data_IF_198065900957
#
_entry.id   IF_198065900957
#
_cell.length_a   1.000
_cell.length_b   1.000
_cell.length_c   1.000
_cell.angle_alpha   90.00
_cell.angle_beta   90.00
_cell.angle_gamma   90.00
#
_symmetry.space_group_name_H-M   'P 1'
#
loop_
_entity.id
_entity.type
_entity.pdbx_description
1 polymer ?
#
# COMPACT_ATOMS: atom_id res chain seq x y z
N UNK A 1 -22.21 -9.32 -7.70
CA UNK A 1 -20.83 -9.66 -8.01
C UNK A 1 -20.12 -9.23 -9.28
N UNK A 2 -18.91 -8.36 -9.35
CA UNK A 2 -18.98 -7.69 -10.22
C UNK A 2 -17.60 -8.41 -10.71
N UNK A 3 -17.09 -8.40 -12.56
CA UNK A 3 -16.00 -9.19 -13.42
C UNK A 3 -15.79 -10.56 -12.84
N UNK A 4 -15.16 -11.02 -11.51
CA UNK A 4 -14.68 -12.06 -10.77
C UNK A 4 -14.64 -12.46 -9.89
N UNK A 5 -15.89 -11.70 -9.12
CA UNK A 5 -16.89 -12.44 -7.70
C UNK A 5 -15.34 -11.30 -6.63
N UNK A 6 -14.56 -10.22 -6.79
CA UNK A 6 -13.73 -9.60 -6.09
C UNK A 6 -14.57 -8.31 -5.87
N UNK A 7 -15.80 -7.99 -5.77
CA UNK A 7 -16.07 -7.28 -5.26
C UNK A 7 -17.74 -7.32 -4.91
N UNK A 8 -18.16 -6.84 -3.61
CA UNK A 8 -19.23 -7.23 -2.29
C UNK A 8 -19.41 -5.62 -2.00
N UNK A 9 -20.78 -5.86 -2.56
CA UNK A 9 -21.41 -3.99 -2.24
C UNK A 9 -22.45 -4.39 -1.26
N UNK A 10 -22.41 -3.83 0.41
CA UNK A 10 -23.24 -4.04 1.20
C UNK A 10 -23.87 -2.15 1.69
N UNK A 11 -25.46 -2.43 0.89
CA UNK A 11 -25.76 -0.99 0.89
C UNK A 11 -25.82 -0.15 2.31
N UNK A 12 -26.18 0.80 3.10
CA UNK A 12 -26.28 0.70 4.32
C UNK A 12 -27.08 1.98 4.41
N UNK A 13 -28.16 2.46 5.35
CA UNK A 13 -28.35 3.89 5.15
C UNK A 13 -28.74 4.88 6.25
N UNK A 14 -28.64 4.20 7.67
CA UNK A 14 -28.60 4.33 9.24
C UNK A 14 -27.60 4.22 9.88
N UNK A 15 -27.25 4.59 10.85
CA UNK A 15 -26.27 4.52 11.76
C UNK A 15 -26.16 3.02 12.38
N UNK A 16 -27.38 2.86 12.87
CA UNK A 16 -27.47 1.67 13.41
C UNK A 16 -27.00 0.38 12.02
N UNK A 17 -27.64 0.57 10.86
CA UNK A 17 -27.17 -0.32 9.56
C UNK A 17 -26.06 -0.62 9.61
N UNK A 18 -25.00 0.70 9.58
CA UNK A 18 -23.70 0.76 9.01
C UNK A 18 -23.26 -0.19 10.44
N UNK A 19 -23.21 0.47 11.86
CA UNK A 19 -22.48 -0.82 13.09
C UNK A 19 -22.88 -2.07 12.78
N UNK A 20 -24.02 -2.29 12.81
CA UNK A 20 -24.40 -3.67 12.60
C UNK A 20 -23.73 -4.70 11.64
N UNK A 21 -23.84 -3.87 10.24
CA UNK A 21 -22.81 -4.91 9.03
C UNK A 21 -21.67 -4.64 9.26
N UNK A 22 -21.02 -3.68 9.71
CA UNK A 22 -19.83 -3.56 10.43
C UNK A 22 -19.19 -4.93 11.46
N UNK A 23 -19.96 -4.60 11.69
CA UNK A 23 -19.66 -6.34 12.87
C UNK A 23 -19.66 -7.01 12.08
N UNK A 24 -20.48 -7.34 11.26
CA UNK A 24 -20.63 -8.95 10.73
C UNK A 24 -19.66 -9.45 9.85
N UNK A 25 -19.16 -7.60 9.18
CA UNK A 25 -17.84 -7.77 7.98
C UNK A 25 -17.27 -8.07 8.57
N UNK A 26 -16.57 -7.25 10.08
CA UNK A 26 -15.11 -7.79 10.56
C UNK A 26 -15.22 -9.01 10.92
N UNK A 27 -16.26 -9.36 11.55
CA UNK A 27 -16.61 -11.18 11.87
C UNK A 27 -16.16 -11.85 11.21
N UNK A 28 -16.40 -11.79 9.65
CA UNK A 28 -16.56 -12.64 8.68
C UNK A 28 -14.71 -12.74 8.09
N UNK A 29 -14.20 -11.50 8.49
CA UNK A 29 -13.11 -10.91 7.80
C UNK A 29 -11.69 -11.74 8.99
N UNK A 30 -12.62 -12.08 10.25
CA UNK A 30 -11.26 -12.78 11.38
C UNK A 30 -10.29 -13.79 11.05
N UNK A 31 -11.02 -14.53 10.14
CA UNK A 31 -10.18 -16.10 9.95
C UNK A 31 -8.91 -15.68 8.98
N UNK A 32 -8.99 -14.70 8.64
CA UNK A 32 -8.10 -14.18 7.14
C UNK A 32 -6.86 -12.93 8.27
N UNK A 33 -6.85 -12.78 9.47
CA UNK A 33 -6.15 -12.22 10.33
C UNK A 33 -5.34 -11.28 9.57
N UNK A 34 -4.00 -10.99 9.82
CA UNK A 34 -3.24 -10.20 9.14
C UNK A 34 -3.22 -9.62 7.71
N UNK A 35 -3.72 -11.10 6.99
CA UNK A 35 -3.96 -11.01 5.30
C UNK A 35 -5.20 -9.53 5.11
N UNK A 36 -6.05 -9.56 5.46
CA UNK A 36 -7.21 -8.60 5.95
C UNK A 36 -7.46 -7.11 6.19
N UNK A 37 -7.50 -5.97 6.08
CA UNK A 37 -7.41 -4.53 5.42
C UNK A 37 -8.61 -4.37 5.85
N UNK A 38 -9.29 -3.12 7.20
CA UNK A 38 -10.38 -2.81 7.37
C UNK A 38 -10.18 -1.20 6.90
N UNK A 39 -10.84 -0.67 6.15
CA UNK A 39 -10.46 1.12 5.37
C UNK A 39 -11.93 1.35 5.92
N UNK A 40 -11.51 2.78 7.57
CA UNK A 40 -13.00 2.82 7.60
C UNK A 40 -13.23 4.72 6.92
N UNK A 41 -13.03 5.00 5.84
CA UNK A 41 -13.71 5.96 5.28
C UNK A 41 -15.23 6.57 5.82
N UNK A 42 -16.20 6.29 5.89
CA UNK A 42 -17.51 6.37 6.55
C UNK A 42 -17.31 7.30 7.18
N UNK A 43 -18.16 8.63 6.94
CA UNK A 43 -18.43 9.75 7.80
C UNK A 43 -19.91 8.91 8.51
N UNK A 44 -19.45 8.85 9.59
CA UNK A 44 -20.44 8.34 10.83
C UNK A 44 -20.97 8.83 11.55
N UNK A 45 -22.70 9.27 11.94
CA UNK A 45 -23.05 10.18 12.44
C UNK A 45 -22.09 9.71 14.08
N UNK A 46 -21.52 11.27 15.24
CA UNK A 46 -21.65 11.31 16.45
C UNK A 46 -22.39 10.86 17.24
N UNK A 47 -24.01 11.13 16.64
CA UNK A 47 -24.80 11.48 17.61
C UNK A 47 -26.25 10.40 16.63
N UNK A 48 -26.95 10.07 17.59
CA UNK A 48 -28.51 9.54 17.31
C UNK A 48 -29.49 9.60 18.14
N UNK A 49 -30.94 9.60 17.46
CA UNK A 49 -31.96 9.95 18.11
C UNK A 49 -32.69 8.41 18.63
N UNK A 50 -32.31 8.44 20.13
CA UNK A 50 -32.91 6.76 20.69
C UNK A 50 -34.43 6.83 20.44
N UNK A 51 -34.77 8.15 20.93
CA UNK A 51 -36.28 8.31 20.92
C UNK A 51 -36.97 8.04 19.50
N UNK A 52 -37.53 7.33 18.92
CA UNK A 52 -37.70 7.69 17.45
C UNK A 52 -39.02 7.67 17.97
N UNK A 53 -39.92 9.20 17.50
CA UNK A 53 -40.95 9.02 17.28
C UNK A 53 -41.77 8.16 15.73
N UNK A 54 -42.68 7.35 16.11
CA UNK A 54 -43.49 6.82 14.17
C UNK A 54 -44.06 8.26 13.55
N UNK A 55 -44.59 9.28 14.04
CA UNK A 55 -45.04 10.73 13.41
C UNK A 55 -44.07 11.65 13.50
N UNK A 56 -44.25 12.70 12.54
CA UNK A 56 -44.02 13.68 12.42
C UNK A 56 -44.26 14.61 13.40
N UNK A 57 -43.28 15.25 14.09
CA UNK A 57 -43.36 16.41 15.32
C UNK A 57 -43.82 17.64 14.64
N UNK A 58 -44.95 17.74 15.89
CA UNK A 58 -45.65 18.22 15.75
C UNK A 58 -45.97 19.76 15.88
N UNK A 59 -45.26 20.67 14.98
CA UNK A 59 -44.92 22.43 14.95
C UNK A 59 -45.70 23.35 16.11
N UNK A 60 -47.19 22.70 16.61
CA UNK A 60 -48.04 23.19 17.32
C UNK A 60 -48.11 22.85 18.61
N UNK A 61 -47.00 21.75 19.09
CA UNK A 61 -46.64 20.93 20.31
C UNK A 61 -45.93 21.97 21.33
N UNK A 62 -46.53 23.20 21.73
CA UNK A 62 -46.06 23.63 22.99
C UNK A 62 -45.52 23.42 23.83
N UNK A 63 -44.13 23.31 24.02
CA UNK A 63 -43.74 23.15 25.60
C UNK A 63 -44.57 23.60 26.37
N UNK A 64 -44.95 23.08 27.68
CA UNK A 64 -45.08 23.76 29.12
C UNK A 64 -44.99 25.35 29.49
N UNK A 65 -43.65 25.57 28.71
CA UNK A 65 -42.86 26.70 29.41
C UNK A 65 -42.92 27.74 28.46
N UNK A 66 -43.40 27.83 27.44
CA UNK A 66 -43.54 29.00 26.59
C UNK A 66 -42.53 29.29 25.93
N UNK A 67 -41.34 28.24 25.23
CA UNK A 67 -40.79 28.89 24.34
C UNK A 67 -41.16 28.10 23.17
N UNK A 68 -41.32 28.98 22.58
CA UNK A 68 -41.41 28.79 21.15
C UNK A 68 -39.77 27.99 20.55
N UNK A 69 -39.73 26.80 20.35
CA UNK A 69 -38.66 26.35 19.53
C UNK A 69 -38.62 24.59 19.99
N UNK A 70 -37.52 24.12 18.77
CA UNK A 70 -37.84 22.46 18.99
C UNK A 70 -36.55 22.55 19.36
N UNK A 71 -36.23 21.37 20.34
CA UNK A 71 -35.00 20.92 21.24
C UNK A 71 -35.05 19.27 21.13
N UNK A 72 -34.04 18.92 20.60
CA UNK A 72 -33.57 17.87 20.36
C UNK A 72 -32.61 17.45 21.16
N UNK A 73 -32.72 16.05 21.60
CA UNK A 73 -31.77 15.45 22.36
C UNK A 73 -31.19 14.16 22.06
N UNK A 74 -30.19 13.94 21.49
CA UNK A 74 -29.56 13.05 20.87
C UNK A 74 -28.39 12.17 21.56
N UNK A 75 -28.12 11.37 21.27
CA UNK A 75 -27.47 10.16 22.38
C UNK A 75 -25.86 9.95 21.57
N UNK A 76 -24.83 10.12 21.88
CA UNK A 76 -23.16 9.78 21.24
C UNK A 76 -23.80 8.67 21.19
N UNK A 77 -23.42 8.04 19.92
CA UNK A 77 -23.10 6.72 18.95
C UNK A 77 -21.62 6.08 19.68
N UNK A 78 -22.07 4.57 20.37
CA UNK A 78 -21.10 3.66 20.86
C UNK A 78 -19.73 3.88 19.31
N UNK A 79 -18.49 3.86 20.57
CA UNK A 79 -17.13 4.19 19.76
C UNK A 79 -16.66 2.55 18.82
N UNK A 80 -17.28 1.85 18.30
CA UNK A 80 -16.56 0.74 17.86
C UNK A 80 -15.87 0.08 17.44
N UNK A 81 -14.77 1.40 17.17
CA UNK A 81 -13.13 0.72 16.32
C UNK A 81 -12.40 -0.05 17.57
N UNK A 82 -12.83 0.90 19.05
CA UNK A 82 -11.63 -0.17 19.95
C UNK A 82 -12.38 -1.57 20.04
N UNK A 83 -13.66 -2.26 20.15
CA UNK A 83 -14.44 -3.10 19.80
C UNK A 83 -14.02 -3.95 18.55
N UNK A 84 -13.84 -3.37 17.47
CA UNK A 84 -13.26 -3.97 16.19
C UNK A 84 -11.93 -4.38 16.37
N UNK A 85 -11.06 -3.73 16.84
CA UNK A 85 -9.74 -4.11 17.01
C UNK A 85 -9.41 -5.10 18.12
N UNK A 86 -10.16 -4.91 19.32
CA UNK A 86 -9.48 -6.28 20.35
C UNK A 86 -10.70 -7.44 20.05
N UNK A 87 -12.25 -7.46 19.17
CA UNK A 87 -12.65 -8.81 19.26
C UNK A 87 -13.33 -9.42 18.00
N UNK A 88 -13.67 -7.91 16.74
CA UNK A 88 -14.35 -8.73 15.73
C UNK A 88 -13.17 -9.00 14.85
N UNK A 89 -12.02 -8.32 14.52
CA UNK A 89 -11.18 -8.35 14.29
C UNK A 89 -9.45 -8.01 14.29
N UNK A 90 -8.89 -8.07 15.50
CA UNK A 90 -7.46 -8.11 16.37
C UNK A 90 -6.43 -8.43 14.93
N UNK A 91 -6.39 -8.83 14.54
CA UNK A 91 -5.24 -9.02 13.70
C UNK A 91 -5.31 -7.88 12.12
N UNK A 92 -6.21 -7.90 11.97
CA UNK A 92 -6.85 -7.05 10.94
C UNK A 92 -5.73 -5.59 10.69
N UNK A 93 -5.60 -5.19 9.41
CA UNK A 93 -4.72 -3.75 8.89
C UNK A 93 -5.54 -2.73 9.41
N UNK A 94 -5.82 -2.41 10.35
CA UNK A 94 -7.21 -1.17 10.71
C UNK A 94 -6.34 0.22 10.31
N UNK A 95 -7.45 0.66 9.14
CA UNK A 95 -7.05 2.39 8.93
C UNK A 95 -8.37 2.72 9.25
N UNK A 96 -8.15 4.44 10.25
CA UNK A 96 -9.43 4.98 10.06
C UNK A 96 -9.13 6.60 9.81
N UNK A 97 -10.13 6.73 8.97
CA UNK A 97 -10.00 8.50 8.81
C UNK A 97 -10.14 9.93 9.65
N UNK A 98 -9.90 10.99 9.93
CA UNK A 98 -10.09 12.00 10.24
C UNK A 98 -10.56 12.90 9.91
N UNK A 99 -11.38 13.95 9.17
CA UNK A 99 -11.92 14.80 8.55
C UNK A 99 -12.11 16.54 9.48
N UNK A 100 -11.36 17.35 9.23
CA UNK A 100 -11.24 18.45 9.91
C UNK A 100 -11.10 19.72 9.08
N UNK A 101 -11.40 20.36 9.74
CA UNK A 101 -11.46 22.49 8.75
C UNK A 101 -9.92 23.06 9.33
N UNK A 102 -10.13 22.85 10.72
CA UNK A 102 -8.88 23.49 11.15
C UNK A 102 -7.03 22.29 11.05
N UNK A 103 -6.33 22.77 10.65
CA UNK A 103 -5.22 22.32 10.39
C UNK A 103 -4.53 21.89 11.99
N UNK A 104 -4.72 22.98 12.79
CA UNK A 104 -4.05 23.17 13.98
C UNK A 104 -4.77 21.68 15.08
N UNK A 105 -5.68 20.98 14.85
CA UNK A 105 -6.42 19.97 15.65
C UNK A 105 -6.14 18.84 14.78
N UNK A 106 -6.13 19.06 13.86
CA UNK A 106 -5.97 17.37 13.07
C UNK A 106 -4.63 16.96 13.45
N UNK A 107 -3.81 17.59 13.91
CA UNK A 107 -2.71 16.66 14.53
C UNK A 107 -3.37 15.54 16.00
N UNK A 108 -3.55 16.74 16.66
CA UNK A 108 -4.32 16.18 18.28
C UNK A 108 -5.17 15.24 18.20
N UNK A 109 -5.72 15.21 16.87
CA UNK A 109 -7.40 14.51 16.61
C UNK A 109 -6.88 12.87 16.45
N UNK A 110 -5.90 12.99 15.31
CA UNK A 110 -5.69 11.63 15.00
C UNK A 110 -4.60 10.91 16.05
N UNK A 111 -3.68 11.53 16.56
CA UNK A 111 -3.13 11.05 17.40
C UNK A 111 -3.64 10.35 18.76
N UNK A 112 -5.08 11.65 18.83
CA UNK A 112 -5.90 10.88 20.24
C UNK A 112 -6.67 9.23 19.56
N UNK A 113 -7.00 9.36 18.28
CA UNK A 113 -7.66 7.95 17.47
C UNK A 113 -6.36 6.87 17.91
N UNK A 114 -5.34 7.28 17.48
CA UNK A 114 -4.44 5.63 17.57
C UNK A 114 -4.03 5.67 19.33
N UNK A 115 -4.11 6.06 20.08
CA UNK A 115 -4.00 6.13 21.28
C UNK A 115 -5.35 5.51 22.05
N UNK A 116 -6.23 5.62 21.49
CA UNK A 116 -7.99 5.16 22.04
C UNK A 116 -8.14 4.31 21.23
N UNK A 117 -7.71 4.08 19.85
CA UNK A 117 -8.81 2.92 19.33
C UNK A 117 -7.39 1.85 18.65
N UNK A 118 -6.02 2.49 19.28
CA UNK A 118 -4.73 1.16 18.60
C UNK A 118 -5.12 0.69 17.48
N UNK A 119 -5.81 2.03 16.54
CA UNK A 119 -5.43 1.61 14.68
C UNK A 119 -4.15 1.72 14.02
N UNK A 120 -3.89 1.10 13.22
CA UNK A 120 -2.39 1.00 12.71
C UNK A 120 -1.84 2.07 11.76
N UNK A 121 -2.92 2.84 11.06
CA UNK A 121 -3.32 4.20 10.21
C UNK A 121 -4.11 5.34 10.32
N UNK A 122 -4.03 5.93 10.49
CA UNK A 122 -4.65 7.01 10.78
C UNK A 122 -4.66 8.60 9.33
N UNK A 123 -5.63 8.44 8.58
CA UNK A 123 -5.47 9.59 7.16
C UNK A 123 -6.11 10.59 7.93
N UNK A 124 -5.61 11.64 7.86
CA UNK A 124 -6.04 13.07 8.37
C UNK A 124 -6.27 14.02 6.97
N UNK A 125 -7.82 14.65 6.97
CA UNK A 125 -7.94 15.34 5.43
C UNK A 125 -8.72 16.37 6.50
N UNK A 126 -8.00 17.68 5.70
CA UNK A 126 -8.42 19.05 5.89
C UNK A 126 -9.76 18.92 4.53
N UNK A 127 -10.79 19.53 5.14
CA UNK A 127 -11.79 19.74 4.15
C UNK A 127 -11.66 20.64 2.71
N UNK A 128 -11.28 21.69 2.94
CA UNK A 128 -10.73 22.53 1.84
C UNK A 128 -9.53 21.66 1.09
N UNK A 129 -8.80 20.83 1.53
CA UNK A 129 -7.26 20.40 0.55
C UNK A 129 -8.04 18.88 0.57
N UNK A 130 -8.92 18.16 0.85
CA UNK A 130 -9.13 16.37 1.19
C UNK A 130 -8.98 15.84 -0.49
N UNK A 131 -8.61 16.52 -1.45
CA UNK A 131 -9.00 16.00 -3.11
C UNK A 131 -7.55 16.19 -3.66
N UNK A 132 -6.67 16.85 -3.21
CA UNK A 132 -5.58 16.80 -3.25
C UNK A 132 -4.33 16.82 -1.84
N UNK A 133 -4.90 16.62 -0.91
CA UNK A 133 -3.74 16.65 0.09
C UNK A 133 -4.07 15.84 1.47
N UNK A 134 -3.62 14.59 1.83
CA UNK A 134 -3.42 14.00 2.83
C UNK A 134 -2.49 13.92 3.86
N UNK A 135 -2.88 13.31 4.77
CA UNK A 135 -1.68 13.26 6.02
C UNK A 135 -1.68 12.27 6.65
N UNK A 136 -0.79 11.21 6.63
CA UNK A 136 -0.69 9.57 7.16
C UNK A 136 -0.05 9.98 8.96
N UNK A 137 -0.75 9.35 9.60
CA UNK A 137 -0.58 9.25 10.96
C UNK A 137 0.11 7.78 11.56
N UNK A 138 1.22 7.27 11.48
CA UNK A 138 1.64 5.53 12.18
C UNK A 138 1.79 6.09 13.73
N UNK A 139 1.25 4.95 14.26
CA UNK A 139 1.58 4.66 15.96
C UNK A 139 3.06 4.68 16.24
N UNK A 140 3.99 4.15 15.33
CA UNK A 140 5.43 3.48 15.73
C UNK A 140 6.34 4.47 16.31
N UNK A 141 6.35 5.47 16.34
CA UNK A 141 7.04 6.63 16.75
C UNK A 141 6.40 7.99 16.73
N UNK A 142 6.30 8.25 18.25
CA UNK A 142 5.84 10.05 18.13
C UNK A 142 7.48 10.95 17.63
N UNK A 143 7.95 10.53 17.31
CA UNK A 143 9.11 11.56 16.39
C UNK A 143 9.32 11.62 14.63
N UNK A 144 8.53 10.77 14.69
CA UNK A 144 7.85 10.50 13.14
C UNK A 144 6.80 12.01 12.81
N UNK A 145 7.18 12.21 11.76
CA UNK A 145 6.71 13.58 11.42
C UNK A 145 5.61 12.96 10.75
N UNK A 146 4.69 12.88 10.40
CA UNK A 146 3.05 13.10 9.86
C UNK A 146 3.59 13.35 8.09
N UNK A 147 3.27 11.87 7.77
CA UNK A 147 3.70 11.88 6.09
C UNK A 147 2.51 13.14 5.46
N UNK A 148 2.89 14.02 4.79
CA UNK A 148 1.81 14.82 3.79
C UNK A 148 2.09 14.38 2.73
N UNK A 149 0.99 13.52 1.72
CA UNK A 149 1.16 13.46 0.63
C UNK A 149 -0.05 14.54 -0.04
N UNK A 150 0.18 14.77 -1.35
CA UNK A 150 -0.01 15.89 -2.50
C UNK A 150 -0.04 15.32 -3.57
N UNK A 151 -1.09 15.72 -4.07
CA UNK A 151 -1.03 15.58 -5.85
C UNK A 151 -0.43 17.14 -6.78
N UNK A 152 0.26 16.97 -7.79
CA UNK A 152 0.24 17.55 -8.38
C UNK A 152 -0.48 18.63 -8.90
N UNK A 153 -1.85 18.17 -8.97
CA UNK A 153 -2.89 19.07 -9.86
C UNK A 153 -3.19 20.20 -9.32
N UNK A 154 -2.83 21.13 -8.49
CA UNK A 154 -2.42 22.66 -8.45
C UNK A 154 -1.84 23.46 -8.12
N UNK A 155 -0.09 22.93 -8.30
CA UNK A 155 0.92 23.57 -8.54
C UNK A 155 1.19 24.10 -10.06
N UNK A 156 0.92 25.43 -10.10
CA UNK A 156 1.09 25.64 -11.51
C UNK A 156 2.19 25.57 -12.55
N UNK A 157 0.85 25.40 -13.73
CA UNK A 157 1.97 24.65 -14.87
C UNK A 157 2.61 25.90 -15.35
N UNK A 158 4.02 25.21 -15.50
CA UNK A 158 4.95 25.80 -16.15
C UNK A 158 6.05 25.08 -15.73
N UNK A 159 6.28 23.71 -16.10
CA UNK A 159 6.69 23.26 -16.64
C UNK A 159 6.92 21.66 -18.00
N UNK A 160 7.53 22.23 -19.03
CA UNK A 160 7.36 21.00 -20.17
C UNK A 160 8.06 19.85 -19.70
N UNK A 161 7.66 19.33 -19.10
CA UNK A 161 7.76 17.97 -19.27
C UNK A 161 6.35 16.73 -19.66
N UNK A 162 6.61 15.90 -20.83
CA UNK A 162 5.44 14.99 -20.60
C UNK A 162 5.78 13.72 -20.39
N UNK A 163 5.19 13.16 -19.03
CA UNK A 163 4.79 12.23 -18.32
C UNK A 163 4.30 12.37 -17.27
N UNK A 164 3.70 13.17 -16.62
CA UNK A 164 3.44 13.16 -15.12
C UNK A 164 1.66 12.90 -15.09
N UNK A 165 1.57 11.48 -14.48
CA UNK A 165 0.41 11.19 -14.45
C UNK A 165 -0.34 11.94 -13.41
N UNK A 166 -1.61 12.61 -14.05
CA UNK A 166 -2.29 13.24 -13.46
C UNK A 166 -3.02 12.00 -12.14
N UNK A 167 -2.60 11.50 -11.39
CA UNK A 167 -3.30 10.55 -10.70
C UNK A 167 -4.18 11.11 -9.43
N UNK A 168 -5.52 10.67 -9.48
CA UNK A 168 -6.03 10.91 -7.90
C UNK A 168 -5.59 10.78 -6.82
N UNK A 169 -5.65 11.71 -5.66
CA UNK A 169 -4.51 11.54 -4.64
C UNK A 169 -5.48 10.06 -3.76
N UNK A 170 -6.35 9.36 -4.37
CA UNK A 170 -6.14 8.10 -4.17
C UNK A 170 -5.21 6.82 -4.51
N UNK A 171 -4.68 7.05 -5.77
CA UNK A 171 -3.97 6.48 -6.09
C UNK A 171 -2.48 6.29 -5.40
N UNK A 172 -2.43 7.22 -4.88
CA UNK A 172 -0.74 7.90 -3.75
C UNK A 172 -1.12 7.17 -2.69
N UNK A 173 -2.27 7.62 -1.75
CA UNK A 173 -2.82 7.08 -0.90
C UNK A 173 -3.44 5.48 -0.65
N UNK A 174 -3.73 4.51 -1.65
CA UNK A 174 -3.69 3.12 -1.86
C UNK A 174 -2.49 2.68 -1.88
N UNK A 175 -1.28 3.18 -2.77
CA UNK A 175 -0.11 3.03 -2.95
C UNK A 175 0.49 2.78 -1.43
N UNK A 176 0.63 3.84 -0.69
CA UNK A 176 1.65 4.06 0.25
C UNK A 176 0.43 3.21 1.20
N UNK A 177 -0.90 2.95 1.52
CA UNK A 177 -1.56 2.46 2.36
C UNK A 177 -1.53 0.73 2.43
N UNK A 178 -0.94 0.41 0.80
CA UNK A 178 -0.94 -1.10 0.80
C UNK A 178 0.61 -1.73 1.30
N UNK A 179 1.53 -0.84 0.67
CA UNK A 179 2.59 -1.04 1.20
C UNK A 179 2.86 -1.14 2.89
N UNK A 180 1.87 -0.41 3.56
CA UNK A 180 2.16 -0.41 5.12
C UNK A 180 1.43 -1.57 5.37
N UNK A 181 0.29 -2.34 4.97
CA UNK A 181 -0.38 -3.58 5.05
C UNK A 181 0.55 -4.49 4.61
N UNK A 182 1.50 -4.23 3.65
CA UNK A 182 2.89 -6.04 3.47
C UNK A 182 3.60 -6.08 4.39
N UNK A 183 4.17 -4.66 5.39
CA UNK A 183 4.56 -4.66 6.55
C UNK A 183 4.09 -5.04 7.53
N UNK A 184 2.87 -4.85 8.06
CA UNK A 184 1.71 -5.18 8.98
C UNK A 184 1.73 -6.86 8.62
N UNK A 185 1.55 -7.46 7.48
CA UNK A 185 2.03 -8.63 7.24
C UNK A 185 3.03 -9.50 7.27
N UNK A 186 4.13 -8.83 7.45
CA UNK A 186 5.28 -9.44 7.34
C UNK A 186 5.79 -9.66 8.71
N UNK A 187 5.49 -8.70 9.64
CA UNK A 187 5.47 -8.51 11.02
C UNK A 187 4.43 -9.84 12.01
N UNK A 188 3.43 -9.80 11.30
CA UNK A 188 2.49 -10.83 11.86
C UNK A 188 2.54 -11.86 11.47
N UNK A 189 2.62 -12.75 10.03
CA UNK A 189 3.09 -13.48 8.75
C UNK A 189 3.76 -13.74 9.29
N UNK A 190 4.22 -15.55 10.26
CA UNK A 190 5.63 -16.06 10.33
C UNK A 190 5.53 -16.56 9.68
N UNK A 191 6.29 -15.97 8.11
CA UNK A 191 6.73 -16.36 6.84
C UNK A 191 8.39 -17.53 7.75
N UNK A 192 7.79 -18.93 7.51
CA UNK A 192 8.94 -20.00 7.50
C UNK A 192 9.91 -19.76 7.21
N UNK A 193 11.35 -19.05 8.13
CA UNK A 193 12.46 -18.59 8.05
C UNK A 193 13.04 -19.52 6.61
N UNK A 194 13.01 -20.77 7.31
CA UNK A 194 13.70 -21.46 6.93
C UNK A 194 12.98 -21.98 5.23
N UNK A 195 11.59 -21.91 5.11
CA UNK A 195 11.34 -21.45 3.29
C UNK A 195 12.14 -20.78 2.72
N UNK A 196 11.88 -19.42 3.20
CA UNK A 196 12.13 -18.48 2.72
C UNK A 196 14.24 -18.53 2.35
N UNK A 197 14.55 -18.78 3.48
CA UNK A 197 16.02 -19.37 2.92
C UNK A 197 16.49 -20.23 2.59
N UNK A 198 15.67 -21.34 1.81
CA UNK A 198 15.88 -21.99 1.67
C UNK A 198 15.53 -21.77 0.16
N UNK A 199 14.54 -20.84 -0.44
CA UNK A 199 14.24 -20.43 -1.98
C UNK A 199 15.88 -19.40 -2.58
N UNK A 200 15.79 -18.48 -1.29
CA UNK A 200 16.67 -17.47 -1.03
C UNK A 200 18.00 -18.25 -1.94
N UNK A 201 18.39 -18.81 -1.14
CA UNK A 201 19.70 -20.17 -1.58
C UNK A 201 19.74 -20.68 -2.55
N UNK A 202 18.72 -21.10 -3.04
CA UNK A 202 18.17 -21.63 -4.15
C UNK A 202 18.48 -20.77 -5.48
N UNK A 203 17.49 -19.71 -5.10
CA UNK A 203 17.92 -18.33 -6.30
C UNK A 203 19.48 -17.90 -6.22
N UNK A 204 20.22 -18.04 -5.24
CA UNK A 204 21.51 -17.59 -5.53
C UNK A 204 22.57 -18.74 -5.77
N UNK A 205 22.16 -20.14 -6.07
CA UNK A 205 22.68 -20.98 -6.62
C UNK A 205 22.51 -20.92 -8.33
N UNK A 206 21.20 -20.42 -8.52
CA UNK A 206 20.82 -21.01 -9.99
C UNK A 206 21.52 -19.18 -10.76
N UNK A 207 21.88 -18.33 -9.96
CA UNK A 207 22.49 -17.22 -10.27
C UNK A 207 24.05 -17.21 -10.45
N UNK A 208 24.50 -18.16 -9.36
CA UNK A 208 25.82 -18.41 -9.02
C UNK A 208 26.14 -19.18 -10.57
N UNK A 209 25.11 -20.53 -11.14
CA UNK A 209 25.49 -21.12 -11.83
C UNK A 209 25.59 -20.73 -13.28
N UNK A 210 24.59 -19.80 -13.20
CA UNK A 210 24.39 -18.62 -14.48
C UNK A 210 26.11 -17.81 -14.92
N UNK A 211 26.21 -17.26 -13.97
CA UNK A 211 27.50 -16.93 -13.85
C UNK A 211 28.63 -18.00 -14.18
N UNK A 212 28.74 -18.72 -13.58
CA UNK A 212 29.46 -19.67 -13.72
C UNK A 212 29.44 -20.18 -15.34
N UNK A 213 28.33 -20.61 -15.93
CA UNK A 213 28.28 -20.77 -17.40
C UNK A 213 29.07 -19.87 -18.12
N UNK A 214 28.41 -18.47 -18.28
CA UNK A 214 28.78 -17.10 -18.17
C UNK A 214 29.85 -16.94 -18.41
N UNK A 215 30.87 -17.20 -17.35
CA UNK A 215 32.40 -17.14 -17.26
C UNK A 215 33.08 -18.38 -17.98
N UNK A 216 32.13 -19.80 -17.58
CA UNK A 216 32.69 -20.55 -19.00
C UNK A 216 32.81 -20.10 -20.50
N UNK A 217 31.58 -19.51 -20.81
CA UNK A 217 31.71 -19.84 -22.02
C UNK A 217 32.39 -18.29 -22.58
N UNK A 218 32.88 -17.42 -21.76
CA UNK A 218 33.54 -16.51 -22.11
C UNK A 218 35.14 -16.88 -22.00
N UNK A 219 35.36 -17.76 -21.41
CA UNK A 219 36.88 -17.94 -21.39
C UNK A 219 37.30 -19.44 -22.20
N UNK A 220 36.27 -20.20 -22.41
CA UNK A 220 36.41 -20.76 -23.91
C UNK A 220 36.66 -20.19 -25.15
N UNK A 221 35.49 -19.14 -25.53
CA UNK A 221 36.30 -18.79 -26.36
C UNK A 221 37.22 -17.70 -26.67
N UNK A 222 37.35 -17.55 -25.21
CA UNK A 222 39.34 -17.09 -25.46
C UNK A 222 40.48 -18.18 -25.68
N UNK A 223 39.86 -19.38 -25.27
CA UNK A 223 40.71 -20.40 -25.59
C UNK A 223 40.54 -20.92 -26.90
N UNK A 224 39.31 -20.86 -27.27
CA UNK A 224 39.16 -21.18 -28.87
C UNK A 224 39.97 -20.19 -29.56
N UNK A 225 40.13 -18.87 -29.70
CA UNK A 225 40.38 -18.02 -30.26
C UNK A 225 41.85 -17.91 -30.38
N UNK A 226 42.35 -18.57 -29.24
CA UNK A 226 43.98 -18.36 -29.38
C UNK A 226 44.47 -19.40 -29.93
N UNK A 227 43.43 -20.61 -30.20
CA UNK A 227 43.78 -21.84 -30.70
C UNK A 227 43.68 -21.76 -32.03
N UNK A 228 42.88 -21.06 -32.81
CA UNK A 228 42.77 -20.55 -33.32
C UNK A 228 43.93 -19.69 -34.31
N UNK A 229 44.20 -18.74 -33.80
CA UNK A 229 45.20 -17.72 -33.81
C UNK A 229 46.37 -18.39 -34.22
N UNK A 230 46.89 -19.56 -33.12
CA UNK A 230 48.33 -20.60 -33.06
C UNK A 230 48.68 -21.50 -34.58
N UNK A 231 47.08 -22.00 -34.86
CA UNK A 231 47.09 -22.33 -35.85
C UNK A 231 47.12 -22.04 -37.60
N UNK A 232 46.69 -20.99 -37.13
CA UNK A 232 46.84 -20.04 -38.43
C UNK A 232 47.97 -19.51 -38.87
N UNK A 233 48.71 -18.84 -37.91
CA UNK A 233 50.12 -18.44 -37.81
C UNK A 233 51.17 -19.81 -37.81
N UNK A 234 50.61 -20.79 -37.49
CA UNK A 234 51.61 -21.96 -37.84
C UNK A 234 51.68 -22.39 -39.03
N UNK A 235 50.31 -22.50 -39.88
CA UNK A 235 49.70 -22.70 -41.49
C UNK A 235 50.72 -21.67 -42.26
N UNK A 236 50.80 -20.45 -41.83
CA UNK A 236 51.11 -19.43 -42.97
C UNK A 236 52.60 -19.81 -42.49
N UNK A 237 53.47 -19.97 -41.67
CA UNK A 237 55.02 -20.73 -41.26
C UNK A 237 55.15 -21.74 -42.16
N UNK A 238 54.28 -21.82 -42.25
CA UNK A 238 55.05 -23.64 -43.19
C UNK A 238 54.72 -23.03 -44.66
N UNK A 239 53.65 -21.96 -44.96
CA UNK A 239 53.82 -21.99 -46.53
C UNK A 239 54.75 -21.09 -46.81
N UNK A 240 55.16 -19.83 -46.14
CA UNK A 240 56.49 -19.32 -46.13
C UNK A 240 57.69 -20.11 -45.83
N UNK A 241 57.83 -21.29 -45.56
CA UNK A 241 58.87 -21.65 -45.22
C UNK A 241 58.98 -22.90 -46.52
N UNK A 242 58.30 -23.06 -47.15
CA UNK A 242 57.75 -23.67 -48.70
C UNK A 242 57.98 -22.83 -48.96
N UNK A 243 57.55 -21.45 -50.18
CA UNK A 243 57.85 -21.19 -50.61
C UNK A 243 59.61 -20.04 -50.78
N UNK A 244 59.75 -20.08 -49.38
CA UNK A 244 61.38 -19.38 -49.42
C UNK A 244 62.84 -21.20 -49.75
N UNK A 245 61.67 -22.43 -49.15
CA UNK A 245 62.57 -23.32 -49.97
C UNK A 245 62.89 -23.72 -51.52
N UNK A 246 61.61 -23.36 -52.29
CA UNK A 246 61.37 -23.24 -53.57
C UNK A 246 61.83 -22.03 -54.16
N UNK A 247 62.10 -21.44 -53.63
CA UNK A 247 62.89 -19.89 -54.09
C UNK A 247 64.28 -20.18 -54.41
N UNK A 248 64.67 -20.81 -53.02
CA UNK A 248 66.30 -21.61 -53.19
C UNK A 248 66.78 -22.06 -54.36
N UNK A 249 65.69 -23.20 -54.31
CA UNK A 249 66.23 -24.18 -55.29
C UNK A 249 66.07 -23.64 -57.16
N UNK A 250 65.70 -22.78 -56.88
CA UNK A 250 65.78 -22.06 -58.47
C UNK A 250 67.19 -21.34 -58.45
N UNK A 251 68.03 -20.90 -57.88
CA UNK A 251 69.15 -20.17 -57.79
C UNK A 251 70.30 -20.76 -57.93
N UNK A 252 70.23 -22.25 -57.70
CA UNK A 252 71.03 -23.24 -58.29
C UNK A 252 70.84 -24.32 -59.61
#
# INVERSE_FOLDING_TARGET
>A
CSSRGRLLTIPFRTVEEYLGRLEICCKALEPTQSLSMIYLAAAVSDFYCKDKSPHKIASNSSSSDGERGLTLRLDPVPKVIKTLRTEWAPQAFCVSFKLETDPTILRQKAQRAVDTYGVHLVVGNILETRQYQVWLLQPHDPTTPWLKLTTTTHYNSKSNNNNESSGMIEEVLLEHVTQQHFVHISNHHPVSQHHVQQYLQDQKRKLQRQLFWQRLQNGTLQLAGTLLGMALTYTISIALQRRIANATSKIN
#
